data_IF_401671442287
#
_entry.id   IF_401671442287
#
_cell.length_a   1.000
_cell.length_b   1.000
_cell.length_c   1.000
_cell.angle_alpha   90.00
_cell.angle_beta   90.00
_cell.angle_gamma   90.00
#
_symmetry.space_group_name_H-M   'P 1'
#
loop_
_entity.id
_entity.type
_entity.pdbx_description
1 polymer ?
#
# COMPACT_ATOMS: atom_id res chain seq x y z
N UNK A 1 -12.43 -11.31 6.41
CA UNK A 1 -12.83 -10.11 4.80
C UNK A 1 -11.36 -10.37 4.18
N UNK A 2 -11.03 -11.01 2.96
CA UNK A 2 -9.60 -11.47 2.25
C UNK A 2 -9.57 -10.39 1.88
N UNK A 3 -8.39 -9.52 1.97
CA UNK A 3 -7.29 -9.00 0.93
C UNK A 3 -7.18 -9.38 -0.14
N UNK A 4 -7.69 -9.07 -1.31
CA UNK A 4 -7.28 -9.81 -2.71
C UNK A 4 -5.75 -9.07 -3.20
N UNK A 5 -4.76 -10.58 -2.85
CA UNK A 5 -3.40 -10.09 -3.31
C UNK A 5 -2.86 -9.92 -4.78
N UNK A 6 -4.06 -9.81 -5.94
CA UNK A 6 -3.86 -9.31 -7.06
C UNK A 6 -4.22 -8.25 -7.31
N UNK A 7 -3.59 -7.47 -8.08
CA UNK A 7 -4.17 -6.55 -9.16
C UNK A 7 -5.09 -6.38 -9.87
N UNK A 8 -6.15 -5.93 -9.66
CA UNK A 8 -7.65 -5.85 -10.37
C UNK A 8 -7.35 -5.97 -11.95
N UNK A 9 -9.00 -6.25 -12.02
CA UNK A 9 -8.85 -6.62 -13.97
C UNK A 9 -8.36 -4.78 -14.35
N UNK A 10 -8.78 -4.02 -14.03
CA UNK A 10 -9.12 -2.91 -14.48
C UNK A 10 -7.94 -2.32 -14.28
N UNK A 11 -6.88 -2.20 -13.02
CA UNK A 11 -5.43 -1.85 -12.97
C UNK A 11 -4.40 -2.67 -14.06
N UNK A 12 -4.77 -4.34 -14.10
CA UNK A 12 -4.34 -4.81 -14.90
C UNK A 12 -3.66 -4.09 -16.30
N UNK A 13 -5.06 -3.71 -16.93
CA UNK A 13 -5.38 -2.97 -18.13
C UNK A 13 -5.30 -1.40 -18.12
N UNK A 14 -4.60 -0.75 -17.06
CA UNK A 14 -4.32 0.36 -16.57
C UNK A 14 -5.32 1.71 -16.96
N UNK A 15 -6.83 1.11 -16.97
CA UNK A 15 -7.96 1.54 -16.84
C UNK A 15 -8.64 1.70 -15.76
N UNK A 16 -9.59 2.39 -15.65
CA UNK A 16 -10.69 2.71 -14.73
C UNK A 16 -11.74 1.68 -14.43
N UNK A 17 -12.66 1.51 -13.62
CA UNK A 17 -13.39 0.88 -13.45
C UNK A 17 -14.74 1.33 -14.31
N UNK A 18 -14.90 2.83 -15.09
CA UNK A 18 -15.30 3.13 -15.92
C UNK A 18 -15.48 3.75 -17.18
N UNK A 19 -14.49 2.91 -17.57
CA UNK A 19 -14.19 2.77 -19.03
C UNK A 19 -14.75 1.99 -19.65
N UNK A 20 -15.21 2.94 -20.85
CA UNK A 20 -16.21 1.95 -22.06
C UNK A 20 -14.81 0.74 -22.45
N UNK A 21 -16.13 0.07 -23.06
CA UNK A 21 -15.89 -1.24 -23.66
C UNK A 21 -14.32 -0.75 -25.14
N UNK A 22 -14.34 0.02 -25.57
CA UNK A 22 -13.81 1.23 -26.67
C UNK A 22 -12.54 1.28 -26.10
N UNK A 23 -12.07 1.49 -24.97
CA UNK A 23 -11.31 2.05 -24.00
C UNK A 23 -10.02 0.67 -23.76
N UNK A 24 -11.18 -0.36 -22.86
CA UNK A 24 -10.48 -1.53 -22.29
C UNK A 24 -9.86 -2.30 -23.96
N UNK A 25 -10.63 -2.48 -24.77
CA UNK A 25 -9.99 -3.01 -26.27
C UNK A 25 -8.62 -2.17 -26.71
N UNK A 26 -8.63 -0.90 -26.65
CA UNK A 26 -7.38 -0.12 -27.19
C UNK A 26 -6.24 -0.37 -26.14
N UNK A 27 -6.77 0.34 -24.30
CA UNK A 27 -5.90 -0.29 -23.50
C UNK A 27 -5.03 -1.72 -23.79
N UNK A 28 -5.87 -2.73 -23.89
CA UNK A 28 -5.70 -4.44 -23.95
C UNK A 28 -4.82 -4.47 -25.88
N UNK A 29 -4.73 -3.63 -26.53
CA UNK A 29 -4.19 -3.80 -27.40
C UNK A 29 -2.58 -3.18 -27.28
N UNK A 30 -2.70 -2.03 -27.10
CA UNK A 30 -1.49 -1.22 -26.43
C UNK A 30 -0.77 -1.88 -25.85
N UNK A 31 -0.79 -2.53 -24.54
CA UNK A 31 -0.56 -3.45 -23.75
C UNK A 31 -0.05 -4.61 -24.47
N UNK A 32 -0.70 -5.42 -25.08
CA UNK A 32 -0.32 -6.73 -25.78
C UNK A 32 0.48 -6.70 -26.63
N UNK A 33 0.79 -5.49 -27.62
CA UNK A 33 2.00 -5.18 -28.28
C UNK A 33 3.39 -5.02 -27.75
N UNK A 34 3.38 -4.40 -26.30
CA UNK A 34 4.47 -4.17 -25.63
C UNK A 34 4.91 -4.90 -25.07
N UNK A 35 4.46 -5.95 -24.88
CA UNK A 35 4.76 -7.49 -24.08
C UNK A 35 4.64 -8.66 -25.36
N UNK A 36 4.76 -8.26 -26.56
CA UNK A 36 4.63 -9.02 -27.32
C UNK A 36 5.83 -9.50 -27.75
N UNK A 37 6.30 -11.29 -28.03
CA UNK A 37 7.32 -11.63 -28.53
C UNK A 37 8.20 -11.62 -29.12
N UNK A 38 7.86 -10.95 -30.05
CA UNK A 38 8.56 -10.14 -31.25
C UNK A 38 9.54 -8.65 -30.33
N UNK A 39 9.24 -8.10 -29.59
CA UNK A 39 9.20 -6.62 -28.62
C UNK A 39 10.49 -7.46 -27.49
N UNK A 40 9.96 -8.61 -26.87
CA UNK A 40 11.06 -9.16 -25.86
C UNK A 40 11.82 -10.35 -26.55
N UNK A 41 12.24 -10.61 -27.86
CA UNK A 41 12.91 -11.38 -28.23
C UNK A 41 14.34 -11.52 -27.91
N UNK A 42 15.02 -10.32 -27.73
CA UNK A 42 15.96 -9.48 -27.13
C UNK A 42 17.02 -9.35 -26.23
N UNK A 43 15.55 -9.62 -24.95
CA UNK A 43 15.21 -9.78 -23.60
C UNK A 43 16.28 -10.60 -22.79
N UNK A 44 16.65 -10.62 -22.19
CA UNK A 44 17.10 -11.71 -21.05
C UNK A 44 16.35 -12.87 -20.44
N UNK A 45 16.42 -13.59 -20.61
CA UNK A 45 15.41 -14.97 -20.49
C UNK A 45 14.34 -14.80 -19.02
N UNK A 46 14.96 -14.36 -18.30
CA UNK A 46 14.43 -13.76 -16.98
C UNK A 46 13.39 -12.78 -17.74
N UNK A 47 13.55 -11.64 -18.20
CA UNK A 47 12.58 -10.38 -18.76
C UNK A 47 11.65 -11.60 -20.04
N UNK A 48 12.01 -12.27 -20.55
CA UNK A 48 10.98 -12.78 -21.61
C UNK A 48 10.45 -13.42 -20.92
N UNK A 49 10.52 -13.99 -19.46
CA UNK A 49 9.44 -15.30 -18.68
C UNK A 49 8.46 -14.15 -17.99
N UNK A 50 9.26 -12.96 -17.35
CA UNK A 50 7.89 -11.75 -16.86
C UNK A 50 7.16 -11.20 -17.88
N UNK A 51 7.50 -10.81 -19.26
CA UNK A 51 6.83 -11.12 -20.31
C UNK A 51 5.66 -11.66 -20.61
N UNK A 52 5.82 -12.71 -20.54
CA UNK A 52 5.23 -14.00 -20.83
C UNK A 52 3.92 -14.22 -19.53
N UNK A 53 4.27 -13.66 -18.24
CA UNK A 53 3.47 -13.84 -17.18
C UNK A 53 2.91 -12.54 -17.11
N UNK A 54 3.04 -11.45 -18.08
CA UNK A 54 2.30 -10.00 -18.06
C UNK A 54 1.49 -10.43 -19.24
N UNK A 55 1.57 -10.55 -20.07
CA UNK A 55 0.88 -11.29 -20.95
C UNK A 55 -0.49 -12.17 -20.81
N UNK A 56 -0.03 -13.31 -20.39
CA UNK A 56 -1.33 -13.99 -19.33
C UNK A 56 -2.29 -13.54 -18.61
N UNK A 57 -1.91 -12.51 -17.99
CA UNK A 57 -2.30 -11.77 -17.24
C UNK A 57 -3.40 -10.48 -17.82
N UNK A 58 -2.97 -10.08 -18.76
CA UNK A 58 -3.65 -8.72 -19.53
C UNK A 58 -4.73 -9.44 -20.73
N UNK A 59 -4.08 -10.88 -21.11
CA UNK A 59 -5.42 -12.02 -22.02
C UNK A 59 -6.74 -12.15 -20.83
N UNK A 60 -6.67 -12.43 -19.40
CA UNK A 60 -7.15 -13.14 -18.26
C UNK A 60 -7.99 -11.44 -17.75
N UNK A 61 -7.48 -10.66 -17.82
CA UNK A 61 -8.26 -9.78 -17.33
C UNK A 61 -8.88 -9.21 -18.35
N UNK A 62 -9.06 -9.26 -19.87
CA UNK A 62 -9.81 -8.42 -21.13
C UNK A 62 -10.73 -9.21 -21.15
N UNK A 63 -10.45 -10.81 -20.91
CA UNK A 63 -11.37 -11.98 -20.90
C UNK A 63 -12.75 -11.61 -20.47
N UNK A 64 -12.07 -10.92 -18.99
CA UNK A 64 -13.57 -10.83 -18.18
C UNK A 64 -14.39 -9.24 -18.03
N UNK A 65 -13.20 -8.57 -18.47
CA UNK A 65 -13.82 -6.71 -19.25
C UNK A 65 -14.29 -6.60 -20.25
N UNK A 66 -14.10 -7.43 -21.36
CA UNK A 66 -14.96 -7.39 -22.29
C UNK A 66 -16.42 -7.91 -22.73
N UNK A 67 -16.67 -8.62 -21.80
CA UNK A 67 -17.42 -9.35 -21.96
C UNK A 67 -19.19 -8.72 -20.37
N UNK A 68 -19.80 -8.35 -21.03
CA UNK A 68 -20.57 -7.52 -20.47
C UNK A 68 -21.52 -7.88 -19.11
N UNK A 69 -21.54 -9.21 -19.12
CA UNK A 69 -22.07 -9.94 -17.94
C UNK A 69 -21.20 -10.54 -17.27
N UNK A 70 -19.52 -10.91 -17.67
CA UNK A 70 -19.09 -11.35 -16.64
C UNK A 70 -18.04 -9.83 -16.10
N UNK A 71 -18.30 -8.47 -16.66
CA UNK A 71 -17.91 -7.15 -16.05
C UNK A 71 -18.96 -7.16 -14.68
N UNK A 72 -20.04 -6.84 -15.18
CA UNK A 72 -21.14 -6.65 -14.44
C UNK A 72 -21.01 -7.67 -12.78
N UNK A 73 -21.02 -9.11 -12.84
CA UNK A 73 -20.79 -9.74 -12.03
C UNK A 73 -19.27 -9.82 -11.24
N UNK A 74 -18.27 -9.48 -11.82
CA UNK A 74 -17.10 -8.96 -11.40
C UNK A 74 -17.16 -7.61 -10.68
N UNK A 75 -17.49 -6.70 -11.25
CA UNK A 75 -17.82 -5.62 -10.49
C UNK A 75 -19.04 -5.50 -8.97
N UNK A 76 -19.97 -6.28 -9.40
CA UNK A 76 -20.95 -6.94 -8.12
C UNK A 76 -19.77 -7.44 -6.90
N UNK A 77 -18.98 -8.22 -7.38
CA UNK A 77 -17.98 -9.08 -6.44
C UNK A 77 -16.96 -8.31 -6.15
N UNK A 78 -16.68 -6.97 -6.36
CA UNK A 78 -15.53 -6.36 -5.70
C UNK A 78 -15.73 -4.83 -5.72
N UNK A 79 -17.66 -4.72 -5.25
CA UNK A 79 -18.03 -3.32 -5.11
C UNK A 79 -18.07 -2.46 -5.52
N UNK A 80 -17.69 -2.24 -7.14
CA UNK A 80 -17.63 -1.22 -8.01
C UNK A 80 -19.00 -1.08 -8.21
N UNK A 81 -20.20 -1.88 -7.85
CA UNK A 81 -21.42 -1.70 -8.28
C UNK A 81 -21.73 -0.39 -7.64
N UNK A 82 -22.12 0.44 -7.83
CA UNK A 82 -22.87 1.87 -6.94
C UNK A 82 -22.40 2.84 -8.47
N UNK A 83 -23.85 3.17 -9.05
CA UNK A 83 -23.55 4.44 -9.59
C UNK A 83 -25.02 4.06 -11.34
N UNK A 84 -25.77 3.63 -10.83
CA UNK A 84 -27.18 3.41 -11.78
C UNK A 84 -28.37 3.49 -10.75
N UNK A 85 -28.55 4.91 -10.53
CA UNK A 85 -29.75 5.72 -10.62
C UNK A 85 -30.31 6.22 -11.59
N UNK A 86 -31.15 5.24 -12.49
CA UNK A 86 -31.67 6.57 -13.56
C UNK A 86 -32.70 7.41 -13.15
N UNK A 87 -32.37 8.85 -13.06
CA UNK A 87 -33.67 10.00 -13.16
C UNK A 87 -33.65 10.66 -11.86
N UNK A 88 -32.58 11.27 -11.79
CA UNK A 88 -32.91 13.04 -11.46
C UNK A 88 -32.36 13.61 -12.54
N UNK A 89 -33.46 14.09 -13.32
CA UNK A 89 -32.86 15.29 -14.33
C UNK A 89 -32.72 16.45 -13.13
N UNK A 90 -31.48 16.72 -13.28
CA UNK A 90 -30.81 18.12 -12.88
C UNK A 90 -31.63 19.34 -13.33
N UNK A 91 -32.89 19.82 -12.45
CA UNK A 91 -33.45 20.78 -13.38
C UNK A 91 -32.60 22.19 -13.38
N UNK A 92 -32.23 22.34 -14.13
CA UNK A 92 -31.11 23.87 -14.20
C UNK A 92 -31.81 24.90 -14.80
N UNK A 93 -33.31 25.12 -14.28
CA UNK A 93 -33.91 26.55 -14.08
C UNK A 93 -32.93 27.35 -12.62
N UNK A 94 -32.20 28.48 -13.86
CA UNK A 94 -31.94 29.17 -12.61
C UNK A 94 -32.72 29.91 -11.68
N UNK A 95 -32.08 29.75 -10.24
CA UNK A 95 -33.31 29.97 -9.31
C UNK A 95 -33.36 31.22 -9.33
N UNK A 96 -34.69 32.51 -8.65
CA UNK A 96 -34.87 33.42 -8.87
C UNK A 96 -33.88 33.97 -7.56
N UNK A 97 -33.44 35.05 -8.05
CA UNK A 97 -32.73 35.90 -7.23
C UNK A 97 -32.88 35.85 -5.57
N UNK A 98 -32.35 35.20 -4.54
CA UNK A 98 -32.48 35.35 -3.36
C UNK A 98 -32.65 36.88 -2.51
N UNK A 99 -33.78 37.22 -2.26
CA UNK A 99 -33.82 38.30 -1.61
C UNK A 99 -33.39 38.16 0.07
N UNK A 100 -31.51 38.26 0.00
CA UNK A 100 -31.79 38.65 1.07
C UNK A 100 -31.76 38.04 2.76
N UNK A 101 -32.30 36.48 2.30
CA UNK A 101 -32.97 35.91 3.95
C UNK A 101 -31.93 34.71 4.20
N UNK A 102 -31.17 34.77 4.88
CA UNK A 102 -30.26 33.70 5.46
C UNK A 102 -31.04 32.93 6.61
N UNK A 103 -31.09 31.63 6.04
CA UNK A 103 -32.09 30.61 6.54
C UNK A 103 -31.39 30.25 7.98
N UNK A 104 -32.05 30.63 8.88
CA UNK A 104 -31.93 29.97 10.41
C UNK A 104 -32.32 28.48 10.58
N UNK A 105 -31.68 27.89 11.06
CA UNK A 105 -32.01 26.84 11.98
C UNK A 105 -33.74 26.05 11.56
N UNK A 106 -33.31 24.47 11.29
CA UNK A 106 -34.30 23.17 11.22
C UNK A 106 -34.16 22.86 12.76
N UNK A 107 -35.30 22.62 13.32
CA UNK A 107 -34.88 21.60 14.18
C UNK A 107 -36.18 20.47 13.64
N UNK A 108 -36.36 19.23 14.29
CA UNK A 108 -37.42 17.85 14.32
C UNK A 108 -37.90 17.31 13.23
N UNK A 109 -37.65 16.01 12.98
CA UNK A 109 -38.21 14.81 12.15
C UNK A 109 -39.54 14.75 12.76
N UNK A 110 -40.65 15.08 12.16
CA UNK A 110 -41.91 14.79 12.64
C UNK A 110 -42.43 13.74 11.95
N UNK A 111 -42.59 12.36 13.26
CA UNK A 111 -43.06 11.48 12.67
C UNK A 111 -44.30 11.19 11.86
N UNK A 112 -44.51 10.50 11.20
CA UNK A 112 -45.90 10.14 10.32
C UNK A 112 -46.68 8.68 11.31
N UNK A 113 -48.22 8.87 11.15
CA UNK A 113 -49.08 8.11 11.95
C UNK A 113 -49.38 6.50 11.54
N UNK A 114 -48.79 5.24 11.98
CA UNK A 114 -49.50 4.01 11.70
C UNK A 114 -51.01 4.33 11.87
N UNK A 115 -51.44 3.61 11.07
CA UNK A 115 -53.85 3.04 11.41
C UNK A 115 -53.48 1.92 12.12
N UNK A 116 -54.16 1.83 13.50
CA UNK A 116 -54.47 0.85 13.68
C UNK A 116 -55.93 0.05 13.70
N UNK A 117 -55.66 -1.47 14.10
CA UNK A 117 -56.98 -2.40 13.95
C UNK A 117 -57.56 -3.38 13.29
N UNK A 118 -57.58 -4.44 13.09
CA UNK A 118 -58.63 -5.13 13.92
C UNK A 118 -57.72 -6.89 14.36
N UNK A 119 -58.20 -6.92 15.41
CA UNK A 119 -57.91 -8.27 15.67
C UNK A 119 -59.07 -9.39 15.40
N UNK A 120 -58.89 -10.37 14.67
CA UNK A 120 -60.21 -11.63 14.30
C UNK A 120 -59.64 -12.85 15.02
N UNK A 121 -59.39 -13.52 16.23
CA UNK A 121 -59.08 -14.86 16.66
C UNK A 121 -60.71 -15.57 16.46
N UNK A 122 -59.73 -16.66 16.25
CA UNK A 122 -60.78 -18.31 15.70
C UNK A 122 -59.98 -19.06 14.89
N UNK A 123 -59.76 -20.44 15.16
CA UNK A 123 -59.68 -21.38 16.19
C UNK A 123 -59.35 -22.98 15.74
N UNK A 124 -58.37 -23.19 16.41
CA UNK A 124 -58.36 -24.74 16.96
C UNK A 124 -58.10 -26.07 15.11
N UNK A 125 -56.71 -26.75 16.04
CA UNK A 125 -56.69 -28.02 16.12
C UNK A 125 -55.91 -28.85 15.33
N UNK A 126 -54.84 -29.25 16.23
CA UNK A 126 -53.91 -30.55 15.54
C UNK A 126 -52.37 -30.42 16.53
N UNK A 127 -52.32 -31.73 16.75
CA UNK A 127 -51.49 -32.09 18.07
C UNK A 127 -50.09 -32.42 17.83
N UNK A 128 -48.80 -32.19 18.68
CA UNK A 128 -47.84 -33.07 18.45
C UNK A 128 -47.54 -33.90 17.99
N UNK A 129 -45.95 -33.91 18.09
CA UNK A 129 -44.75 -33.95 17.95
C UNK A 129 -43.62 -34.96 17.34
N UNK A 130 -42.81 -33.55 16.67
CA UNK A 130 -41.73 -34.48 15.97
C UNK A 130 -40.10 -34.33 16.07
N UNK A 131 -39.33 -34.37 17.36
CA UNK A 131 -38.63 -34.85 17.35
C UNK A 131 -37.30 -35.85 16.39
N UNK A 132 -36.64 -35.17 15.22
CA UNK A 132 -35.83 -35.29 14.38
C UNK A 132 -34.85 -34.64 13.65
N UNK A 133 -34.36 -33.47 13.84
CA UNK A 133 -33.19 -32.87 13.10
C UNK A 133 -32.19 -32.19 14.26
N UNK A 134 -32.21 -32.84 15.36
CA UNK A 134 -31.28 -32.42 16.31
C UNK A 134 -29.96 -33.19 16.64
N UNK A 135 -29.81 -34.76 16.05
CA UNK A 135 -29.38 -35.56 16.31
C UNK A 135 -28.16 -35.66 14.52
N UNK A 136 -28.33 -35.49 13.67
CA UNK A 136 -27.60 -35.30 12.38
C UNK A 136 -26.45 -34.63 12.53
N UNK A 137 -26.81 -33.39 13.26
CA UNK A 137 -25.38 -32.26 13.18
C UNK A 137 -24.73 -32.95 14.34
N UNK A 138 -25.22 -33.31 15.64
CA UNK A 138 -24.42 -34.06 16.09
C UNK A 138 -23.58 -34.79 15.79
N UNK A 139 -23.88 -35.76 15.26
CA UNK A 139 -23.30 -36.74 15.10
C UNK A 139 -22.42 -36.50 14.38
N UNK A 140 -22.63 -35.89 13.00
CA UNK A 140 -21.07 -35.33 11.83
C UNK A 140 -20.13 -34.63 12.85
N UNK A 141 -20.59 -33.47 13.87
CA UNK A 141 -19.44 -33.63 14.51
C UNK A 141 -19.13 -34.12 15.66
N UNK A 142 -19.49 -35.87 16.32
CA UNK A 142 -18.78 -36.71 16.69
C UNK A 142 -17.87 -37.17 15.84
N UNK A 143 -18.17 -37.61 14.54
CA UNK A 143 -18.03 -37.97 13.93
C UNK A 143 -16.58 -37.86 13.65
N UNK A 144 -16.05 -36.26 13.13
CA UNK A 144 -15.07 -35.79 13.04
C UNK A 144 -13.86 -35.16 14.33
N UNK A 145 -14.83 -35.55 15.40
CA UNK A 145 -14.04 -35.56 16.66
C UNK A 145 -13.16 -37.05 17.03
N UNK A 146 -13.62 -37.70 16.69
CA UNK A 146 -13.21 -39.39 16.71
C UNK A 146 -12.41 -39.83 15.42
N UNK A 147 -12.58 -39.31 14.50
CA UNK A 147 -11.69 -39.76 13.15
C UNK A 147 -10.19 -38.81 13.22
N UNK A 148 -9.55 -39.52 14.14
CA UNK A 148 -8.08 -38.67 14.32
C UNK A 148 -7.38 -38.43 13.05
N UNK A 149 -7.94 -38.31 11.54
CA UNK A 149 -7.59 -37.65 10.60
C UNK A 149 -6.79 -35.94 11.14
N UNK A 150 -5.34 -35.89 11.51
CA UNK A 150 -4.19 -34.94 11.54
C UNK A 150 -4.22 -34.81 9.76
N UNK A 151 -5.49 -33.82 9.44
CA UNK A 151 -5.10 -33.35 7.93
C UNK A 151 -4.40 -31.75 8.57
N UNK A 152 -3.12 -32.01 8.37
CA UNK A 152 -2.07 -31.19 8.43
C UNK A 152 -1.89 -30.82 6.95
N UNK A 153 -3.40 -29.62 6.58
CA UNK A 153 -3.06 -28.81 5.25
C UNK A 153 -3.48 -28.15 5.67
N UNK A 154 -3.18 -26.85 6.80
CA UNK A 154 -2.71 -25.69 6.52
C UNK A 154 -2.41 -25.80 5.09
N UNK A 155 -3.09 -24.31 4.51
CA UNK A 155 -2.41 -23.69 3.75
C UNK A 155 -0.78 -23.20 4.33
N UNK A 156 0.46 -23.73 3.29
CA UNK A 156 1.35 -23.18 3.42
C UNK A 156 1.26 -21.97 2.97
N UNK A 157 0.95 -20.92 4.45
CA UNK A 157 1.74 -19.92 4.25
C UNK A 157 3.15 -19.83 3.53
N UNK A 158 3.03 -19.33 2.73
CA UNK A 158 4.36 -19.38 1.64
C UNK A 158 5.24 -18.41 2.55
N UNK A 159 5.77 -18.86 3.41
CA UNK A 159 7.18 -18.15 3.81
C UNK A 159 7.98 -17.65 3.14
N UNK A 160 7.49 -16.36 2.90
CA UNK A 160 8.65 -15.25 1.95
C UNK A 160 10.15 -15.97 2.43
N UNK A 161 10.93 -16.08 1.39
CA UNK A 161 11.83 -17.17 1.71
C UNK A 161 12.54 -16.05 2.78
N UNK A 162 12.56 -16.65 4.17
CA UNK A 162 13.05 -15.85 5.12
C UNK A 162 14.95 -16.24 4.89
N UNK A 163 15.35 -15.42 4.31
CA UNK A 163 16.79 -15.30 4.30
C UNK A 163 17.09 -16.04 5.70
N UNK A 164 18.20 -17.32 5.68
CA UNK A 164 18.06 -17.97 6.80
C UNK A 164 18.92 -16.91 7.60
N UNK A 165 18.71 -17.01 9.24
CA UNK A 165 19.21 -15.95 10.16
C UNK A 165 18.99 -14.53 9.74
N UNK A 166 18.51 -13.87 8.69
CA UNK A 166 17.64 -12.30 9.02
C UNK A 166 16.17 -12.27 9.38
N UNK A 167 16.31 -11.91 10.26
CA UNK A 167 14.95 -11.00 11.35
C UNK A 167 14.48 -10.03 10.71
N UNK A 168 13.27 -10.37 9.86
CA UNK A 168 12.64 -8.55 9.60
C UNK A 168 12.25 -7.58 10.58
N UNK A 169 11.89 -6.43 11.11
CA UNK A 169 11.24 -5.65 12.07
C UNK A 169 10.15 -5.90 11.68
N UNK A 170 9.22 -5.50 10.19
CA UNK A 170 8.09 -5.67 9.78
C UNK A 170 7.64 -7.38 9.10
N UNK A 171 6.44 -7.84 9.54
CA UNK A 171 6.22 -8.78 8.26
C UNK A 171 5.54 -8.01 7.00
N UNK A 172 5.03 -8.71 6.04
CA UNK A 172 4.44 -8.14 4.72
C UNK A 172 2.73 -7.56 5.28
N UNK A 173 2.43 -8.51 6.50
CA UNK A 173 0.79 -8.58 6.77
C UNK A 173 0.94 -7.28 7.68
N UNK A 174 2.10 -7.24 8.29
CA UNK A 174 1.81 -5.64 9.25
C UNK A 174 2.52 -4.80 8.01
N UNK A 175 3.53 -4.64 7.00
CA UNK A 175 3.39 -3.45 6.04
C UNK A 175 2.04 -2.97 5.26
N UNK A 176 1.33 -4.42 4.90
CA UNK A 176 -0.46 -3.49 4.22
C UNK A 176 -0.95 -3.10 4.86
N UNK A 177 -0.81 -3.69 6.87
CA UNK A 177 -1.39 -2.65 7.17
C UNK A 177 -1.13 -1.01 7.37
N UNK A 178 0.00 -0.97 7.52
CA UNK A 178 0.40 0.73 7.88
C UNK A 178 0.01 1.17 6.34
N UNK A 179 0.25 0.11 5.29
CA UNK A 179 -0.51 0.96 3.66
C UNK A 179 -1.70 0.76 4.22
N UNK A 180 -2.84 0.42 4.62
CA UNK A 180 -4.09 0.40 4.72
C UNK A 180 -4.34 1.99 5.29
N UNK A 181 -3.87 1.75 6.42
CA UNK A 181 -3.83 3.00 7.72
C UNK A 181 -3.23 4.21 7.14
N UNK A 182 -2.18 4.41 6.74
CA UNK A 182 -2.12 5.62 5.67
C UNK A 182 -2.88 5.96 4.61
N UNK A 183 -3.77 5.05 3.63
CA UNK A 183 -4.34 5.29 2.77
C UNK A 183 -5.60 6.29 3.54
N UNK A 184 -6.19 5.08 4.46
CA UNK A 184 -7.26 5.06 4.73
C UNK A 184 -7.41 6.40 5.60
N UNK A 185 -6.88 7.26 6.44
CA UNK A 185 -6.59 7.78 7.24
C UNK A 185 -6.19 8.97 6.85
N UNK A 186 -4.92 9.26 5.81
CA UNK A 186 -4.81 9.98 5.10
C UNK A 186 -3.46 11.07 5.93
N UNK A 187 -3.23 10.62 7.41
CA UNK A 187 -2.41 11.85 8.10
C UNK A 187 -1.22 11.61 7.49
N UNK A 188 -0.39 12.54 8.10
CA UNK A 188 1.16 12.67 7.98
C UNK A 188 1.44 11.54 8.39
N UNK A 189 1.63 11.05 10.18
CA UNK A 189 2.32 10.32 11.08
C UNK A 189 1.57 9.17 10.50
N UNK A 190 0.61 8.72 9.68
CA UNK A 190 0.20 7.12 9.22
C UNK A 190 1.13 7.02 8.02
N UNK A 191 1.22 8.17 7.41
CA UNK A 191 2.46 7.75 5.97
C UNK A 191 3.82 7.87 6.75
N UNK A 192 4.30 8.39 7.71
CA UNK A 192 5.26 8.12 8.29
C UNK A 192 5.59 6.91 8.67
N UNK A 193 4.84 6.41 9.36
CA UNK A 193 4.72 5.10 10.15
C UNK A 193 4.91 3.87 8.97
N UNK A 194 4.47 4.14 8.09
CA UNK A 194 4.09 3.56 6.66
C UNK A 194 5.57 3.27 5.65
N UNK A 195 6.24 4.53 5.86
CA UNK A 195 7.28 4.79 5.08
C UNK A 195 8.47 4.48 6.16
N UNK A 196 8.28 4.36 7.21
CA UNK A 196 9.51 3.68 8.39
C UNK A 196 9.61 2.26 8.58
N UNK A 197 8.64 1.80 8.52
CA UNK A 197 8.35 0.39 8.53
C UNK A 197 9.04 -0.47 7.03
N UNK A 198 8.85 0.43 6.06
CA UNK A 198 8.91 -0.50 4.40
C UNK A 198 10.63 -0.06 4.40
N UNK A 199 10.73 1.42 5.21
CA UNK A 199 12.76 1.71 5.32
C UNK A 199 13.70 0.64 6.15
N UNK A 200 12.58 0.53 7.09
CA UNK A 200 13.64 -0.62 8.31
C UNK A 200 13.51 -1.49 7.98
N UNK A 201 12.94 -2.57 7.14
CA UNK A 201 13.30 -3.34 6.97
C UNK A 201 14.07 -3.73 5.50
N UNK A 202 13.60 -2.56 4.56
CA UNK A 202 15.04 -2.87 3.74
C UNK A 202 16.41 -2.42 3.79
N UNK A 203 16.60 -1.38 4.79
CA UNK A 203 17.61 -0.92 5.50
C UNK A 203 18.23 -2.19 6.51
N UNK A 204 17.56 -3.24 7.19
CA UNK A 204 18.19 -4.58 7.89
C UNK A 204 18.32 -5.24 6.73
N UNK A 205 17.76 -5.94 5.38
CA UNK A 205 18.20 -6.35 4.32
C UNK A 205 19.60 -5.89 3.60
N UNK A 206 20.11 -4.59 3.21
CA UNK A 206 20.97 -4.11 3.05
C UNK A 206 21.98 -3.75 4.06
N UNK A 207 21.69 -4.09 5.20
CA UNK A 207 23.11 -4.40 5.75
C UNK A 207 23.45 -5.60 6.43
N UNK A 208 22.14 -6.75 6.21
CA UNK A 208 22.62 -8.08 6.68
C UNK A 208 22.54 -9.26 5.34
N UNK A 209 22.25 -8.82 4.46
CA UNK A 209 22.16 -9.48 3.04
C UNK A 209 22.30 -8.61 1.86
N UNK A 210 23.25 -7.90 1.36
CA UNK A 210 22.74 -6.69 -0.14
C UNK A 210 22.99 -7.60 -0.94
N UNK A 211 23.24 -8.49 -1.03
CA UNK A 211 23.79 -9.52 -2.10
C UNK A 211 22.47 -10.73 -2.29
N UNK A 212 21.74 -10.70 -1.47
CA UNK A 212 20.60 -11.80 -1.27
C UNK A 212 19.60 -11.45 -2.84
N UNK A 213 19.03 -12.25 -3.42
CA UNK A 213 17.89 -12.14 -4.76
C UNK A 213 16.62 -11.58 -3.83
N UNK A 214 16.37 -11.96 -2.54
CA UNK A 214 15.37 -11.33 -1.81
C UNK A 214 15.56 -9.59 -1.52
N UNK A 215 16.58 -9.22 -1.56
CA UNK A 215 17.09 -7.58 -1.07
C UNK A 215 16.76 -7.38 -2.50
N UNK A 216 17.40 -7.56 -4.02
CA UNK A 216 17.03 -7.11 -5.07
C UNK A 216 16.32 -7.18 -5.50
N UNK A 217 15.00 -7.99 -5.04
CA UNK A 217 13.38 -7.97 -5.79
C UNK A 217 12.87 -7.25 -4.86
N UNK A 218 12.88 -6.79 -3.63
CA UNK A 218 12.36 -5.38 -2.98
C UNK A 218 13.20 -4.10 -3.01
N UNK A 219 14.04 -3.99 -4.11
CA UNK A 219 14.40 -2.62 -4.30
C UNK A 219 13.46 -1.04 -4.56
N UNK A 220 12.19 -2.09 -4.98
CA UNK A 220 11.30 -1.40 -5.55
C UNK A 220 10.44 -0.74 -4.28
N UNK A 221 10.86 -1.24 -3.10
CA UNK A 221 9.90 -0.64 -1.70
C UNK A 221 10.89 0.71 -1.13
N UNK A 222 12.22 1.23 -1.59
CA UNK A 222 12.61 2.33 -1.75
C UNK A 222 12.05 3.33 -1.75
N UNK A 223 11.16 3.28 -3.29
CA UNK A 223 10.69 4.21 -4.20
C UNK A 223 8.89 4.45 -3.22
N UNK A 224 8.97 3.19 -2.67
CA UNK A 224 7.40 3.02 -1.98
C UNK A 224 7.52 3.65 -0.44
N UNK A 225 8.49 3.99 0.46
CA UNK A 225 8.94 4.33 1.23
C UNK A 225 9.30 6.05 1.43
N UNK A 226 9.77 6.28 0.21
CA UNK A 226 9.88 7.46 -0.09
C UNK A 226 9.10 8.35 -1.08
N UNK A 227 7.94 7.64 -1.56
CA UNK A 227 6.54 8.27 -1.96
C UNK A 227 5.46 8.34 -0.59
N UNK A 228 5.85 7.78 0.39
CA UNK A 228 4.83 7.59 1.62
C UNK A 228 5.61 9.14 2.67
N UNK A 229 6.70 9.35 2.46
CA UNK A 229 7.25 10.45 2.86
C UNK A 229 6.79 11.39 2.35
N UNK A 230 7.18 11.41 1.30
CA UNK A 230 6.22 12.78 0.37
C UNK A 230 4.90 12.90 0.32
N UNK A 231 3.74 11.65 0.66
CA UNK A 231 2.71 11.88 1.08
C UNK A 231 2.78 12.67 2.06
N UNK A 232 3.20 12.34 3.31
CA UNK A 232 3.35 12.93 4.33
C UNK A 232 3.92 13.97 4.43
N UNK A 233 5.41 14.51 3.71
CA UNK A 233 5.49 16.38 3.64
C UNK A 233 4.52 16.96 2.60
N UNK A 234 3.51 16.37 1.51
CA UNK A 234 2.80 17.17 1.25
C UNK A 234 1.27 18.02 2.62
N UNK A 235 1.76 16.91 3.50
CA UNK A 235 0.47 17.40 4.39
C UNK A 235 1.14 18.54 5.21
N UNK A 236 2.74 18.12 6.19
CA UNK A 236 3.25 18.72 7.02
C UNK A 236 4.70 18.59 6.62
N UNK A 237 5.28 19.97 6.62
CA UNK A 237 6.59 20.00 6.15
C UNK A 237 7.58 19.26 7.77
N UNK A 238 8.21 18.27 7.58
CA UNK A 238 9.46 18.23 8.61
C UNK A 238 10.25 18.03 8.11
N UNK A 239 11.72 18.37 8.39
CA UNK A 239 13.31 18.32 8.57
C UNK A 239 13.49 16.56 8.57
N UNK A 240 12.92 15.70 9.72
CA UNK A 240 13.67 14.61 10.00
C UNK A 240 13.03 13.89 8.45
N UNK A 241 11.58 13.89 7.95
CA UNK A 241 10.76 12.79 7.19
C UNK A 241 11.43 13.31 6.00
N UNK A 242 12.38 14.83 5.37
CA UNK A 242 12.32 15.06 4.34
C UNK A 242 14.02 14.67 3.90
N UNK A 243 14.58 14.10 5.30
CA UNK A 243 16.13 13.40 5.53
C UNK A 243 16.08 12.06 5.15
N UNK A 244 14.58 11.28 5.61
CA UNK A 244 14.41 10.11 5.72
C UNK A 244 13.77 9.35 3.98
N UNK A 245 13.49 10.73 3.35
CA UNK A 245 13.15 10.69 1.98
C UNK A 245 14.23 10.36 1.09
N UNK A 246 14.82 11.48 1.27
CA UNK A 246 16.25 11.59 0.95
C UNK A 246 17.13 9.95 0.49
N UNK A 247 17.28 9.59 1.84
CA UNK A 247 17.82 8.52 2.72
C UNK A 247 17.58 6.93 1.18
N UNK A 248 15.98 7.41 1.30
CA UNK A 248 15.21 6.02 0.84
C UNK A 248 16.08 6.10 -0.85
N UNK A 249 15.46 7.26 -1.63
CA UNK A 249 15.76 7.80 -2.62
C UNK A 249 17.18 7.48 -3.26
N UNK A 250 18.40 7.76 -2.23
CA UNK A 250 19.67 7.37 -2.38
C UNK A 250 19.80 5.95 -2.72
N UNK A 251 19.25 5.05 -1.32
CA UNK A 251 19.88 3.68 -1.81
C UNK A 251 19.21 3.00 -2.38
N UNK A 252 17.91 3.84 -2.53
CA UNK A 252 17.44 3.62 -4.75
C UNK A 252 18.52 3.69 -5.84
N UNK A 253 18.71 4.87 -5.45
CA UNK A 253 19.72 5.04 -6.76
C UNK A 253 21.07 4.58 -6.90
N UNK A 254 21.45 4.28 -5.48
CA UNK A 254 22.21 3.75 -5.36
C UNK A 254 22.56 1.88 -5.79
N UNK A 255 21.52 1.35 -5.14
CA UNK A 255 21.68 -0.25 -5.18
C UNK A 255 20.55 -0.91 -6.10
N UNK A 256 20.08 0.23 -7.29
CA UNK A 256 19.00 0.31 -8.55
C UNK A 256 19.80 1.35 -9.24
N UNK A 257 20.83 1.21 -9.99
CA UNK A 257 22.07 2.11 -10.38
C UNK A 257 21.22 3.17 -11.28
N UNK A 258 20.49 4.26 -10.62
CA UNK A 258 19.70 5.27 -11.09
C UNK A 258 20.31 6.95 -10.30
N UNK A 259 20.85 6.99 -11.48
CA UNK A 259 21.94 8.22 -11.08
C UNK A 259 20.83 9.55 -10.78
N UNK A 260 19.82 9.66 -11.72
CA UNK A 260 18.50 10.51 -11.38
C UNK A 260 18.15 11.00 -9.91
N UNK A 261 17.83 9.49 -9.01
CA UNK A 261 17.17 9.63 -8.10
C UNK A 261 18.16 9.69 -6.75
N UNK A 262 19.77 9.69 -7.20
CA UNK A 262 20.80 10.07 -6.61
C UNK A 262 20.74 11.76 -6.33
N UNK A 263 20.46 12.26 -7.56
CA UNK A 263 20.37 13.72 -7.65
C UNK A 263 19.25 14.40 -6.72
N UNK A 264 18.12 13.35 -7.35
CA UNK A 264 16.86 14.10 -6.25
C UNK A 264 17.03 13.96 -4.79
N UNK A 265 17.73 13.06 -4.26
CA UNK A 265 18.03 12.98 -3.21
C UNK A 265 19.13 13.78 -2.40
N UNK A 266 20.06 14.79 -3.25
CA UNK A 266 20.97 15.16 -2.90
C UNK A 266 19.93 16.33 -2.72
N UNK A 267 19.32 16.70 -3.75
CA UNK A 267 18.55 18.10 -3.76
C UNK A 267 17.61 18.25 -2.70
N UNK A 268 17.12 17.16 -2.08
CA UNK A 268 16.29 17.27 -1.09
C UNK A 268 16.90 17.49 0.03
N UNK A 269 17.76 16.90 0.24
CA UNK A 269 17.97 16.76 1.96
C UNK A 269 19.24 17.82 1.81
N UNK A 270 19.73 18.76 0.87
CA UNK A 270 20.46 20.28 0.42
C UNK A 270 19.39 21.24 1.03
N UNK A 271 18.16 20.88 0.91
CA UNK A 271 16.89 22.48 0.85
C UNK A 271 16.08 22.02 2.55
N UNK A 272 16.78 20.94 3.34
CA UNK A 272 16.17 20.46 4.31
C UNK A 272 16.78 21.13 5.45
N UNK A 273 18.26 21.41 5.18
CA UNK A 273 18.72 22.23 6.72
C UNK A 273 18.80 23.50 6.65
N UNK A 274 17.91 24.14 5.85
CA UNK A 274 18.20 25.76 5.84
C UNK A 274 17.09 26.36 7.45
N UNK A 275 17.20 25.29 8.14
CA UNK A 275 16.28 26.11 9.40
C UNK A 275 16.96 25.76 10.00
N UNK A 276 16.59 26.54 11.85
CA UNK A 276 17.58 26.61 13.11
C UNK A 276 17.31 25.81 13.61
N UNK A 277 17.05 24.88 13.70
CA UNK A 277 17.19 23.41 14.51
C UNK A 277 17.32 22.29 13.98
N UNK A 278 18.05 21.90 13.09
CA UNK A 278 18.28 20.38 12.23
C UNK A 278 17.98 19.13 13.29
N UNK A 279 16.98 18.65 13.35
CA UNK A 279 17.05 17.35 13.58
C UNK A 279 18.18 16.26 14.44
N UNK A 280 18.64 15.81 15.19
CA UNK A 280 19.94 14.76 14.77
C UNK A 280 19.72 13.91 14.18
N UNK A 281 18.42 13.21 13.80
CA UNK A 281 17.74 11.82 13.31
C UNK A 281 18.47 12.50 11.69
N UNK A 282 17.73 13.78 11.19
CA UNK A 282 18.04 14.27 10.07
C UNK A 282 19.60 14.41 9.37
N UNK A 283 20.13 14.62 11.05
CA UNK A 283 21.68 15.18 10.01
C UNK A 283 22.52 13.99 10.18
N UNK A 284 22.00 12.73 10.65
CA UNK A 284 22.92 11.36 10.36
C UNK A 284 21.95 10.91 8.91
N UNK A 285 20.48 10.89 8.72
CA UNK A 285 20.50 10.63 7.39
C UNK A 285 21.40 11.30 5.83
N UNK A 286 21.31 12.58 6.63
CA UNK A 286 22.37 13.38 5.57
C UNK A 286 23.61 13.33 5.78
N UNK A 287 24.78 13.28 6.52
CA UNK A 287 25.60 12.23 6.84
C UNK A 287 25.80 11.07 6.25
N UNK A 288 25.28 9.80 5.80
CA UNK A 288 24.98 8.86 5.33
C UNK A 288 24.82 9.00 3.88
N UNK A 289 24.57 9.84 3.69
CA UNK A 289 24.04 10.32 1.70
C UNK A 289 25.45 10.83 1.52
N UNK A 290 25.69 12.05 2.17
CA UNK A 290 27.34 12.63 2.13
C UNK A 290 28.58 11.94 1.81
N UNK A 291 28.44 10.84 3.22
CA UNK A 291 29.81 9.95 3.05
C UNK A 291 29.51 8.60 1.69
N UNK A 292 28.81 8.59 1.29
CA UNK A 292 28.75 7.49 -0.04
C UNK A 292 28.61 8.19 -1.44
N UNK A 293 28.22 9.03 -1.59
CA UNK A 293 27.82 10.05 -2.70
C UNK A 293 29.09 10.10 -3.93
N UNK A 294 29.13 9.94 -5.06
CA UNK A 294 30.32 10.06 -5.52
C UNK A 294 30.71 11.38 -6.50
N UNK A 295 31.39 12.10 -6.02
CA UNK A 295 32.63 12.04 -5.11
C UNK A 295 32.21 12.08 -3.77
N UNK A 296 32.77 11.25 -2.89
CA UNK A 296 32.27 11.51 -1.33
C UNK A 296 32.93 12.88 -0.97
N UNK A 297 31.51 13.37 0.46
CA UNK A 297 31.68 14.85 0.86
C UNK A 297 32.20 14.28 2.47
N UNK A 298 33.21 13.45 2.71
CA UNK A 298 33.46 13.12 3.97
C UNK A 298 33.19 14.02 5.07
N UNK A 299 33.84 15.15 4.75
CA UNK A 299 34.60 16.25 5.73
C UNK A 299 33.02 16.51 6.01
N UNK A 300 32.15 16.89 5.08
CA UNK A 300 30.88 17.27 5.57
C UNK A 300 30.24 16.76 6.15
N UNK A 301 30.10 15.53 6.23
CA UNK A 301 29.39 14.14 6.67
C UNK A 301 29.70 14.26 8.26
N UNK A 302 31.18 14.14 8.44
CA UNK A 302 31.88 14.08 9.92
C UNK A 302 31.18 15.32 10.69
N UNK A 303 30.88 17.07 10.04
CA UNK A 303 30.50 17.75 10.73
C UNK A 303 29.58 17.63 10.79
N UNK A 304 28.10 17.15 10.42
CA UNK A 304 27.17 16.64 10.96
C UNK A 304 27.00 15.96 12.15
N UNK A 305 27.45 14.57 11.79
CA UNK A 305 27.88 13.86 12.82
C UNK A 305 28.51 14.05 14.15
N UNK A 306 29.21 15.36 14.20
CA UNK A 306 29.64 16.14 15.03
C UNK A 306 28.76 16.84 16.01
N UNK A 307 28.09 17.38 14.82
CA UNK A 307 26.52 18.30 15.52
C UNK A 307 26.11 17.62 16.18
N UNK A 308 25.37 16.37 15.91
CA UNK A 308 24.59 15.68 16.55
C UNK A 308 25.40 15.00 18.04
N UNK A 309 26.19 15.08 18.29
CA UNK A 309 26.60 14.92 19.74
C UNK A 309 27.00 15.75 20.55
N UNK A 310 27.52 16.95 19.48
CA UNK A 310 26.70 18.57 20.61
C UNK A 310 25.57 18.83 20.94
N UNK A 311 24.42 18.83 19.76
CA UNK A 311 23.12 19.26 20.23
C UNK A 311 22.85 17.90 21.08
N UNK A 312 22.80 16.59 20.81
CA UNK A 312 22.09 15.48 21.60
C UNK A 312 22.89 14.71 21.89
N UNK A 313 24.12 14.55 23.21
CA UNK A 313 24.94 14.04 23.66
C UNK A 313 25.01 12.66 24.19
N UNK A 314 23.71 12.71 24.61
CA UNK A 314 23.22 10.81 25.27
C UNK A 314 22.15 10.48 24.13
N UNK A 315 22.02 10.93 22.98
CA UNK A 315 21.13 10.32 22.42
C UNK A 315 21.38 9.34 21.75
N UNK A 316 20.40 8.37 21.47
CA UNK A 316 20.43 7.10 20.47
C UNK A 316 21.40 7.57 19.08
N UNK A 317 21.30 8.69 18.84
CA UNK A 317 21.68 9.05 17.68
C UNK A 317 23.44 9.77 17.74
N UNK A 318 23.24 10.11 18.70
CA UNK A 318 24.63 10.29 18.99
C UNK A 318 25.83 9.40 19.47
N UNK A 319 25.39 8.22 19.78
CA UNK A 319 25.99 6.83 19.77
C UNK A 319 26.07 6.51 18.35
N UNK A 320 25.12 6.78 17.54
CA UNK A 320 25.05 6.45 16.30
C UNK A 320 25.83 6.72 15.06
N UNK A 321 25.93 8.38 15.17
CA UNK A 321 26.90 9.46 15.10
C UNK A 321 28.42 9.25 15.01
N UNK A 322 28.83 8.26 16.49
CA UNK A 322 30.16 8.40 17.05
C UNK A 322 30.74 7.12 16.20
N UNK A 323 29.63 6.14 15.88
CA UNK A 323 30.03 4.49 15.58
C UNK A 323 30.58 4.69 13.62
N UNK A 324 29.73 5.99 12.99
CA UNK A 324 29.32 6.52 11.82
C UNK A 324 31.11 7.21 11.77
N UNK A 325 31.52 7.73 12.55
CA UNK A 325 32.52 8.93 12.56
C UNK A 325 34.01 7.82 12.68
N UNK A 326 33.27 6.66 13.45
CA UNK A 326 34.53 5.24 13.77
C UNK A 326 34.70 4.68 12.39
N UNK A 327 33.71 4.13 11.55
CA UNK A 327 33.59 3.29 10.40
C UNK A 327 34.21 4.27 9.20
N UNK A 328 33.59 5.78 9.23
CA UNK A 328 33.81 6.10 7.70
C UNK A 328 35.54 6.94 8.09
N UNK A 329 36.03 7.20 9.20
CA UNK A 329 37.27 7.55 9.09
C UNK A 329 38.53 6.56 9.12
N UNK A 330 38.77 5.65 8.94
CA UNK A 330 39.63 4.35 8.82
C UNK A 330 39.27 4.31 7.40
N UNK A 331 38.24 4.65 6.68
CA UNK A 331 38.36 4.16 5.02
C UNK A 331 39.04 5.29 4.33
#
# INVERSE_FOLDING_TARGET
MKLREDPDHYAILQVTPRASRDEIATAYERLRELYSAERTAEAAPDLQALATQKRQQLEQAYAVLTDAARREAYDRRQGFAQGVAEGETLDYRPLPPAHGQERNTVPSVAERPRPARTAQRSGVRGWLPGLALGSALLAVLLLLLLSGVRTTSGPAALATPTISGVTLPYTEAQLNLYRTQATTSNTAQAWIEFGNAVFDNLQTLREQAPQSPQYRGLLGGWLDAAEAYGRALAIQDNATVRADRALALFNYGQDAPDPQRVAEALAEVERGITGEVAEPRALISYGLILAQVQPPRREEAFALWRKVREIAPQSPEAQTAERLLQSYGQS
#
